data_IF_184172041721
#
_entry.id   IF_184172041721
#
_cell.length_a   1.000
_cell.length_b   1.000
_cell.length_c   1.000
_cell.angle_alpha   90.00
_cell.angle_beta   90.00
_cell.angle_gamma   90.00
#
_symmetry.space_group_name_H-M   'P 1'
#
loop_
_entity.id
_entity.type
_entity.pdbx_description
1 polymer ?
#
# COMPACT_ATOMS: atom_id res chain seq x y z
N UNK A 1 -11.13 -0.18 -24.17
CA UNK A 1 -10.53 -1.22 -23.36
C UNK A 1 -8.83 -0.96 -23.29
N UNK A 2 -9.03 -1.06 -22.14
CA UNK A 2 -7.42 -0.42 -22.03
C UNK A 2 -7.04 -1.75 -21.41
N UNK A 3 -5.65 -2.16 -22.35
CA UNK A 3 -5.02 -3.75 -22.61
C UNK A 3 -4.30 -3.40 -21.21
N UNK A 4 -4.51 -4.14 -20.56
CA UNK A 4 -4.15 -4.65 -19.55
C UNK A 4 -3.01 -5.60 -19.42
N UNK A 5 -1.99 -5.89 -20.77
CA UNK A 5 -1.28 -6.88 -20.42
C UNK A 5 0.38 -6.43 -20.11
N UNK A 6 0.28 -5.27 -19.72
CA UNK A 6 1.54 -4.32 -19.02
C UNK A 6 1.13 -3.98 -17.61
N UNK A 7 0.35 -4.48 -16.77
CA UNK A 7 0.35 -4.28 -15.38
C UNK A 7 0.99 -4.83 -14.83
N UNK A 8 2.26 -4.76 -14.39
CA UNK A 8 2.94 -5.70 -13.18
C UNK A 8 1.57 -6.16 -11.89
N UNK A 9 1.84 -7.23 -11.61
CA UNK A 9 1.26 -7.63 -10.86
C UNK A 9 1.37 -6.70 -9.14
N UNK A 10 -0.01 -6.67 -8.99
CA UNK A 10 0.21 -5.50 -7.44
C UNK A 10 0.99 -6.16 -6.59
N UNK A 11 2.06 -6.08 -6.15
CA UNK A 11 3.21 -6.44 -4.87
C UNK A 11 2.14 -5.41 -3.95
N UNK A 12 1.96 -6.41 -3.31
CA UNK A 12 1.78 -5.54 -1.69
C UNK A 12 2.90 -4.76 -0.45
N UNK A 13 3.94 -5.03 -0.85
CA UNK A 13 5.22 -4.40 -0.04
C UNK A 13 5.63 -3.38 -0.88
N UNK A 14 5.23 -3.48 -2.31
CA UNK A 14 5.92 -2.34 -3.25
C UNK A 14 4.90 -1.45 -3.00
N UNK A 15 3.51 -1.32 -2.81
CA UNK A 15 2.70 -0.75 -2.34
C UNK A 15 2.97 -0.20 -1.27
N UNK A 16 2.86 -1.12 0.17
CA UNK A 16 3.07 -0.34 1.00
C UNK A 16 4.31 0.66 1.06
N UNK A 17 5.43 0.55 0.23
CA UNK A 17 6.28 1.76 0.74
C UNK A 17 6.36 3.00 0.02
N UNK A 18 5.34 2.44 -1.27
CA UNK A 18 5.03 3.98 -1.96
C UNK A 18 4.34 4.97 -1.17
N UNK A 19 2.90 3.98 0.01
CA UNK A 19 1.74 4.50 1.18
C UNK A 19 2.87 5.11 2.30
N UNK A 20 3.84 4.75 2.57
CA UNK A 20 4.96 4.98 3.90
C UNK A 20 5.75 6.49 3.28
N UNK A 21 5.69 6.92 1.81
CA UNK A 21 5.98 8.25 1.33
C UNK A 21 4.98 9.04 1.94
N UNK A 22 3.90 8.86 1.90
CA UNK A 22 2.45 9.62 1.60
C UNK A 22 1.78 10.00 2.99
N UNK A 23 2.66 9.66 4.03
CA UNK A 23 2.63 9.65 5.19
C UNK A 23 2.96 10.87 5.79
N UNK A 24 1.96 11.80 6.36
CA UNK A 24 2.28 13.26 7.31
C UNK A 24 3.41 12.75 8.10
N UNK A 25 4.06 13.63 8.77
CA UNK A 25 5.30 13.96 9.89
C UNK A 25 4.27 13.09 11.03
N UNK A 26 3.42 14.08 11.45
CA UNK A 26 2.32 14.02 12.41
C UNK A 26 2.07 12.53 12.78
N UNK A 27 1.92 11.61 11.65
CA UNK A 27 1.26 10.83 11.58
C UNK A 27 2.27 8.99 12.08
N UNK A 28 2.54 9.59 13.21
CA UNK A 28 4.05 8.42 13.20
C UNK A 28 3.49 7.22 13.68
N UNK A 29 2.30 6.50 14.53
CA UNK A 29 2.17 5.61 14.63
C UNK A 29 1.91 4.82 13.70
N UNK A 30 1.35 5.46 12.34
CA UNK A 30 0.91 4.61 11.29
C UNK A 30 1.92 4.73 10.34
N UNK A 31 3.09 5.60 10.26
CA UNK A 31 4.18 5.22 9.90
C UNK A 31 5.05 3.68 10.31
N UNK A 32 5.22 3.69 11.80
CA UNK A 32 5.41 2.52 12.02
C UNK A 32 4.94 1.28 12.17
N UNK A 33 3.32 1.37 11.82
CA UNK A 33 2.76 0.03 11.71
C UNK A 33 3.62 -0.27 10.23
N UNK A 34 2.80 0.72 9.45
CA UNK A 34 3.87 0.15 8.03
C UNK A 34 5.01 -0.32 7.86
N UNK A 35 5.82 0.70 8.47
CA UNK A 35 7.35 -0.22 8.11
C UNK A 35 6.93 -1.30 9.01
N UNK A 36 6.48 -1.84 10.06
CA UNK A 36 6.39 -3.36 10.32
C UNK A 36 6.19 -4.37 9.60
N UNK A 37 4.91 -3.83 8.77
CA UNK A 37 4.30 -4.54 7.98
C UNK A 37 5.39 -4.92 7.16
N UNK A 38 6.20 -3.67 6.28
CA UNK A 38 7.26 -3.54 5.16
C UNK A 38 8.24 -4.47 5.45
N UNK A 39 8.75 -4.92 6.78
CA UNK A 39 9.82 -5.14 7.50
C UNK A 39 9.48 -6.84 7.47
N UNK A 40 7.89 -7.31 7.66
CA UNK A 40 7.36 -8.83 7.65
C UNK A 40 7.44 -9.30 6.92
N UNK A 41 7.56 -8.33 5.52
CA UNK A 41 7.64 -9.14 4.00
C UNK A 41 8.40 -8.89 3.67
N UNK A 42 9.82 -8.75 3.64
CA UNK A 42 11.15 -8.55 3.54
C UNK A 42 11.69 -10.77 3.25
N UNK A 43 10.83 -11.31 4.39
CA UNK A 43 11.02 -12.71 4.30
C UNK A 43 10.36 -13.34 3.65
N UNK A 44 9.06 -12.58 2.78
CA UNK A 44 7.80 -13.83 2.20
C UNK A 44 8.77 -13.77 0.65
N UNK A 45 7.88 -14.77 -0.10
CA UNK A 45 8.27 -15.39 -1.53
C UNK A 45 7.21 -14.29 -2.20
N UNK A 46 8.10 -13.79 -3.08
CA UNK A 46 7.10 -13.24 -4.27
C UNK A 46 5.94 -13.25 -4.41
N UNK A 47 5.18 -14.71 -4.54
CA UNK A 47 4.28 -15.15 -4.69
C UNK A 47 2.96 -14.55 -3.98
N UNK A 48 3.53 -14.83 -2.68
CA UNK A 48 2.93 -14.71 -1.47
C UNK A 48 2.36 -12.78 -0.66
N UNK A 49 3.69 -12.46 -1.52
CA UNK A 49 3.12 -10.93 -1.84
C UNK A 49 2.25 -10.14 -2.61
N UNK A 50 2.21 -11.21 -3.64
CA UNK A 50 1.00 -11.23 -5.00
C UNK A 50 -0.69 -11.73 -3.89
N UNK A 51 -0.46 -12.60 -3.02
CA UNK A 51 -1.44 -13.49 -2.70
C UNK A 51 -2.36 -12.55 -1.70
N UNK A 52 -3.23 -12.60 -1.47
CA UNK A 52 -4.19 -12.11 -0.62
C UNK A 52 -4.39 -11.97 0.72
N UNK A 53 -3.54 -12.96 1.31
CA UNK A 53 -3.17 -12.43 2.39
C UNK A 53 -2.25 -11.83 2.95
N UNK A 54 -1.24 -11.22 2.28
CA UNK A 54 -0.31 -10.32 2.68
C UNK A 54 -1.57 -8.75 1.99
N UNK A 55 -2.40 -8.58 1.41
CA UNK A 55 -3.14 -7.27 0.94
C UNK A 55 -4.06 -7.34 2.43
N UNK A 56 -4.79 -8.70 2.74
CA UNK A 56 -5.80 -8.44 4.29
C UNK A 56 -4.54 -7.34 4.55
N UNK A 57 -3.45 -8.53 5.44
CA UNK A 57 -2.78 -7.53 6.40
C UNK A 57 -2.53 -6.41 6.49
N UNK A 58 -2.51 -5.44 5.01
CA UNK A 58 -1.97 -4.23 4.49
C UNK A 58 -3.65 -3.98 4.65
N UNK A 59 -4.72 -3.92 4.45
CA UNK A 59 -6.04 -3.85 4.57
C UNK A 59 -6.30 -3.16 6.05
N UNK A 60 -6.06 -4.34 6.93
CA UNK A 60 -6.34 -3.53 8.39
C UNK A 60 -5.73 -2.97 8.85
N UNK A 61 -4.66 -2.46 8.52
CA UNK A 61 -3.09 -0.86 8.67
C UNK A 61 -4.53 -0.09 7.96
N UNK A 62 -4.41 -0.10 6.73
CA UNK A 62 -5.50 0.87 6.07
C UNK A 62 -6.71 1.25 6.74
N UNK A 63 -7.31 0.48 7.14
CA UNK A 63 -8.84 0.66 7.72
C UNK A 63 -8.69 1.31 9.12
N UNK A 64 -7.52 1.20 9.68
CA UNK A 64 -7.16 1.86 11.14
C UNK A 64 -6.78 3.23 10.91
N UNK A 65 -6.08 3.47 10.64
CA UNK A 65 -5.50 4.58 10.14
C UNK A 65 -6.40 5.87 9.19
N UNK A 66 -7.04 5.46 8.25
CA UNK A 66 -8.01 5.86 7.19
C UNK A 66 -9.12 5.08 7.07
N UNK A 67 -9.83 6.10 8.44
CA UNK A 67 -11.84 6.03 8.61
C UNK A 67 -11.87 6.88 8.35
N UNK A 68 -11.35 7.98 8.00
CA UNK A 68 -12.20 9.59 7.67
C UNK A 68 -11.48 10.56 6.36
N UNK A 69 -11.97 10.28 5.40
CA UNK A 69 -11.14 10.69 4.24
C UNK A 69 -11.33 12.55 4.49
N UNK A 70 -11.31 13.03 5.12
CA UNK A 70 -11.40 14.37 4.75
C UNK A 70 -10.07 14.99 4.62
N UNK A 71 -9.24 14.95 4.38
CA UNK A 71 -7.71 14.87 4.29
C UNK A 71 -7.38 14.61 2.18
N UNK A 72 -6.78 15.80 2.35
CA UNK A 72 -6.87 15.56 0.62
C UNK A 72 -5.70 13.97 0.24
N UNK A 73 -4.23 13.87 1.33
CA UNK A 73 -3.25 13.01 1.37
C UNK A 73 -3.73 11.59 1.65
N UNK A 74 -5.36 11.63 2.12
CA UNK A 74 -5.88 10.43 2.41
C UNK A 74 -6.47 10.25 1.40
N UNK A 75 -6.88 10.42 0.42
CA UNK A 75 -7.30 10.21 -0.77
C UNK A 75 -6.87 10.25 -1.91
N UNK A 76 -5.32 10.54 -1.99
CA UNK A 76 -4.24 9.89 -2.55
C UNK A 76 -3.90 8.91 -2.25
N UNK A 77 -3.77 8.61 -1.23
CA UNK A 77 -3.60 7.24 -0.56
C UNK A 77 -4.26 6.21 -0.98
N UNK A 78 -5.25 6.64 -0.79
CA UNK A 78 -6.37 5.20 -1.24
C UNK A 78 -6.40 5.26 -2.84
N UNK A 79 -6.09 6.04 -3.68
CA UNK A 79 -6.22 5.99 -4.95
C UNK A 79 -5.19 5.30 -5.32
N UNK A 80 -3.89 5.32 -4.74
CA UNK A 80 -2.63 4.33 -5.23
C UNK A 80 -2.95 2.90 -4.60
N UNK A 81 -3.72 2.74 -3.20
CA UNK A 81 -3.62 1.53 -2.68
C UNK A 81 -5.25 0.64 -3.22
N UNK A 82 -6.11 1.23 -3.96
CA UNK A 82 -6.97 0.72 -5.16
C UNK A 82 -6.60 0.93 -6.42
N UNK A 83 -5.42 0.83 -6.71
CA UNK A 83 -4.61 1.03 -7.79
C UNK A 83 -5.68 2.28 -8.89
N UNK A 84 -6.08 3.15 -8.82
CA UNK A 84 -6.03 4.35 -10.00
C UNK A 84 -5.27 4.90 -9.71
N UNK A 85 -4.15 4.68 -9.10
CA UNK A 85 -2.66 5.11 -9.88
C UNK A 85 -1.60 4.51 -10.35
N UNK A 86 -1.47 4.55 -11.64
CA UNK A 86 -0.07 3.79 -11.99
C UNK A 86 0.93 3.85 -11.38
N UNK A 87 1.35 3.33 -10.61
CA UNK A 87 2.99 3.19 -10.17
C UNK A 87 4.45 2.81 -11.43
N UNK A 88 4.78 4.12 -12.59
CA UNK A 88 5.94 3.58 -12.67
C UNK A 88 7.08 3.32 -12.54
N UNK A 89 7.84 2.84 -12.57
CA UNK A 89 9.07 1.15 -12.19
C UNK A 89 9.82 2.32 -11.56
N UNK A 90 9.95 1.54 -10.26
CA UNK A 90 11.53 2.46 -9.20
C UNK A 90 12.35 1.32 -9.69
#
# INVERSE_FOLDING_TARGET
MVNNDNVLPRNSRIIAIHLLSMIPPEQQEFKEELLRYIRDCFYKAPEVLLGRSCWIDLEIIMKRYIYDINDEWKQKMIDVYVGKTILENV
#
